data_IF_137772432338
#
_entry.id   IF_137772432338
#
_cell.length_a   1.000
_cell.length_b   1.000
_cell.length_c   1.000
_cell.angle_alpha   90.00
_cell.angle_beta   90.00
_cell.angle_gamma   90.00
#
_symmetry.space_group_name_H-M   'P 1'
#
loop_
_entity.id
_entity.type
_entity.pdbx_description
1 polymer ?
#
# COMPACT_ATOMS: atom_id res chain seq x y z
N UNK A 1 -43.52 35.89 -22.62
CA UNK A 1 -43.35 34.98 -21.40
C UNK A 1 -42.32 35.16 -20.17
N UNK A 2 -43.04 35.97 -19.15
CA UNK A 2 -43.69 35.28 -17.74
C UNK A 2 -41.95 35.40 -17.51
N UNK A 3 -41.72 36.01 -16.50
CA UNK A 3 -42.38 36.78 -14.94
C UNK A 3 -41.37 35.66 -14.30
N UNK A 4 -40.75 35.73 -12.40
CA UNK A 4 -40.95 37.06 -12.27
C UNK A 4 -39.09 37.71 -10.95
N UNK A 5 -39.42 38.26 -10.46
CA UNK A 5 -38.14 39.11 -9.67
C UNK A 5 -38.27 38.63 -8.13
N UNK A 6 -37.11 38.55 -7.62
CA UNK A 6 -37.13 38.92 -6.13
C UNK A 6 -35.68 38.62 -5.54
N UNK A 7 -35.69 39.99 -4.35
CA UNK A 7 -34.86 40.33 -3.98
C UNK A 7 -34.17 39.70 -2.68
N UNK A 8 -32.73 40.39 -2.09
CA UNK A 8 -32.74 41.12 -0.58
C UNK A 8 -32.61 39.91 0.53
N UNK A 9 -30.69 40.47 1.08
CA UNK A 9 -30.80 40.18 1.98
C UNK A 9 -31.11 40.57 3.40
N UNK A 10 -30.90 40.06 4.73
CA UNK A 10 -30.93 40.54 5.85
C UNK A 10 -29.49 39.56 7.14
N UNK A 11 -29.23 40.52 7.90
CA UNK A 11 -27.70 39.82 8.44
C UNK A 11 -28.33 40.19 9.94
N UNK A 12 -28.55 39.36 10.88
CA UNK A 12 -27.02 40.01 12.13
C UNK A 12 -27.55 38.80 13.50
N UNK A 13 -26.84 38.64 14.19
CA UNK A 13 -26.15 37.79 15.47
C UNK A 13 -27.03 37.71 16.72
N UNK A 14 -26.58 37.02 17.29
CA UNK A 14 -26.43 36.79 18.83
C UNK A 14 -26.01 34.94 19.11
N UNK A 15 -24.59 34.62 19.54
CA UNK A 15 -23.90 35.41 21.06
C UNK A 15 -24.30 34.63 22.48
N UNK A 16 -23.81 33.52 22.78
CA UNK A 16 -23.24 33.47 23.97
C UNK A 16 -22.19 32.68 24.53
N UNK A 17 -20.96 32.90 24.49
CA UNK A 17 -19.74 32.90 25.94
C UNK A 17 -19.89 31.13 25.96
N UNK A 18 -18.35 30.82 26.28
CA UNK A 18 -17.14 30.70 27.28
C UNK A 18 -17.44 29.93 28.46
N UNK A 19 -16.20 29.02 28.71
CA UNK A 19 -15.33 29.41 29.77
C UNK A 19 -14.29 27.79 29.63
N UNK A 20 -13.27 27.48 29.37
CA UNK A 20 -12.24 27.75 29.69
C UNK A 20 -11.90 26.64 30.84
N UNK A 21 -10.51 25.99 30.59
CA UNK A 21 -9.38 25.66 31.39
C UNK A 21 -8.85 24.36 32.14
N UNK A 22 -7.63 23.63 31.97
CA UNK A 22 -6.72 22.77 32.39
C UNK A 22 -6.96 21.52 32.41
N UNK A 23 -5.88 21.29 31.91
CA UNK A 23 -4.70 19.80 32.35
C UNK A 23 -4.97 18.58 32.92
N UNK A 24 -4.32 17.51 33.00
CA UNK A 24 -3.36 16.75 32.95
C UNK A 24 -3.78 15.43 33.34
N UNK A 25 -3.33 14.10 32.92
CA UNK A 25 -2.52 13.13 33.14
C UNK A 25 -3.42 12.06 34.16
N UNK A 26 -4.11 10.96 33.33
CA UNK A 26 -3.91 9.45 33.66
C UNK A 26 -5.06 8.49 33.27
N UNK A 27 -4.61 7.88 31.81
CA UNK A 27 -5.06 6.71 31.91
C UNK A 27 -4.37 5.42 32.00
N UNK A 28 -4.07 4.71 32.22
CA UNK A 28 -3.46 3.15 32.49
C UNK A 28 -4.79 2.54 31.64
N UNK A 29 -4.29 2.24 30.52
CA UNK A 29 -5.05 0.95 30.18
C UNK A 29 -4.21 0.21 29.35
N UNK A 30 -3.97 -1.08 30.04
CA UNK A 30 -4.36 -2.22 30.08
C UNK A 30 -4.91 -2.88 28.39
N UNK A 31 -3.57 -3.56 27.96
CA UNK A 31 -4.22 -4.72 27.04
C UNK A 31 -5.64 -4.90 26.64
N UNK A 32 -6.12 -4.80 25.32
CA UNK A 32 -7.09 -5.70 24.78
C UNK A 32 -6.46 -6.14 23.38
N UNK A 33 -6.21 -7.43 23.33
CA UNK A 33 -6.42 -7.84 22.21
C UNK A 33 -7.58 -7.85 21.08
N UNK A 34 -7.77 -6.85 20.17
CA UNK A 34 -8.85 -6.78 19.15
C UNK A 34 -8.45 -7.30 18.13
N UNK A 35 -8.84 -8.25 17.75
CA UNK A 35 -9.87 -9.24 17.01
C UNK A 35 -9.76 -7.82 15.42
N UNK A 36 -9.04 -8.16 14.67
CA UNK A 36 -8.70 -7.99 13.29
C UNK A 36 -9.19 -9.12 12.55
N UNK A 37 -10.48 -9.52 12.80
CA UNK A 37 -10.77 -10.23 12.36
C UNK A 37 -12.56 -10.25 11.76
N UNK A 38 -13.11 -9.30 10.27
CA UNK A 38 -14.33 -8.98 11.06
C UNK A 38 -14.65 -7.67 9.54
N UNK A 39 -13.72 -7.75 8.35
CA UNK A 39 -14.31 -6.72 7.35
C UNK A 39 -14.15 -7.49 5.86
N UNK A 40 -14.58 -8.79 5.95
CA UNK A 40 -14.70 -9.60 4.34
C UNK A 40 -16.22 -9.58 4.17
N UNK A 41 -16.72 -8.92 4.58
CA UNK A 41 -18.45 -8.89 4.15
C UNK A 41 -18.84 -8.06 3.40
N UNK A 42 -18.54 -6.98 2.96
CA UNK A 42 -18.96 -6.01 2.68
C UNK A 42 -18.92 -6.34 0.67
N UNK A 43 -18.61 -7.10 0.33
CA UNK A 43 -18.27 -7.24 -1.46
C UNK A 43 -19.50 -8.24 -1.78
N UNK A 44 -20.18 -8.69 -1.34
CA UNK A 44 -21.22 -9.23 -1.56
C UNK A 44 -22.34 -8.55 -2.08
N UNK A 45 -22.70 -7.18 -2.54
CA UNK A 45 -23.72 -6.21 -3.31
C UNK A 45 -23.05 -5.79 -4.62
N UNK A 46 -21.84 -5.80 -5.26
CA UNK A 46 -21.79 -5.10 -6.30
C UNK A 46 -21.69 -5.79 -7.89
N UNK A 47 -21.91 -8.11 -7.10
CA UNK A 47 -21.70 -8.79 -8.83
C UNK A 47 -23.18 -9.19 -9.10
N UNK A 48 -24.16 -8.45 -9.37
CA UNK A 48 -25.31 -8.62 -9.51
C UNK A 48 -25.28 -9.23 -10.98
N UNK A 49 -24.48 -10.48 -11.34
CA UNK A 49 -24.99 -11.19 -12.80
C UNK A 49 -23.62 -12.05 -12.76
N UNK A 50 -22.82 -12.38 -11.91
CA UNK A 50 -22.15 -13.73 -12.16
C UNK A 50 -23.19 -14.98 -11.97
N UNK A 51 -23.05 -15.53 -13.11
CA UNK A 51 -24.13 -16.73 -13.15
C UNK A 51 -23.60 -17.81 -12.56
N UNK A 52 -25.05 -18.98 -11.81
CA UNK A 52 -24.99 -19.91 -11.31
C UNK A 52 -23.31 -20.83 -11.57
N UNK A 53 -22.17 -20.34 -11.44
CA UNK A 53 -21.22 -21.62 -10.73
C UNK A 53 -21.08 -21.94 -9.95
N UNK A 54 -21.50 -23.42 -9.85
CA UNK A 54 -21.38 -24.38 -9.10
C UNK A 54 -19.98 -24.00 -8.48
N UNK A 55 -19.83 -23.56 -7.13
CA UNK A 55 -18.52 -23.07 -6.70
C UNK A 55 -17.54 -24.26 -6.68
N UNK A 56 -16.67 -24.42 -7.62
CA UNK A 56 -15.43 -25.37 -7.31
C UNK A 56 -14.83 -24.62 -6.52
N UNK A 57 -14.70 -24.64 -5.61
CA UNK A 57 -14.02 -24.30 -4.14
C UNK A 57 -12.94 -24.14 -4.31
N UNK A 58 -11.76 -23.15 -4.13
CA UNK A 58 -10.52 -22.86 -4.17
C UNK A 58 -10.18 -23.70 -2.95
N UNK A 59 -8.61 -23.99 -2.66
CA UNK A 59 -7.95 -24.36 -1.72
C UNK A 59 -7.02 -23.72 -1.43
N UNK A 60 -5.92 -22.65 -0.84
CA UNK A 60 -5.67 -21.78 -0.45
C UNK A 60 -4.92 -22.00 0.96
N UNK A 61 -3.81 -21.25 1.06
CA UNK A 61 -3.46 -20.37 2.11
C UNK A 61 -2.08 -19.37 1.66
N UNK A 62 -1.76 -18.61 3.09
CA UNK A 62 -0.97 -17.34 3.12
C UNK A 62 0.32 -17.74 2.86
N UNK A 63 1.18 -17.11 2.19
CA UNK A 63 2.75 -17.62 2.08
C UNK A 63 3.37 -16.29 2.47
N UNK A 64 4.42 -16.04 3.12
CA UNK A 64 5.40 -14.73 3.09
C UNK A 64 6.68 -15.11 2.84
N UNK A 65 7.43 -13.67 2.64
CA UNK A 65 9.01 -13.58 2.22
C UNK A 65 9.90 -14.31 2.86
N UNK A 66 9.75 -15.27 3.76
CA UNK A 66 10.39 -15.94 3.84
C UNK A 66 10.01 -17.47 3.76
N UNK A 67 8.94 -17.70 2.67
CA UNK A 67 8.39 -19.03 2.50
C UNK A 67 9.55 -19.24 0.99
N UNK A 68 9.87 -20.77 0.88
CA UNK A 68 10.67 -20.69 -0.66
C UNK A 68 10.13 -21.59 -1.01
N UNK A 69 9.70 -20.95 -2.29
CA UNK A 69 9.09 -21.59 -3.44
C UNK A 69 9.98 -22.17 -4.42
N UNK A 70 9.46 -23.57 -4.97
CA UNK A 70 10.10 -23.58 -6.27
C UNK A 70 9.72 -23.97 -7.51
N UNK A 71 10.18 -24.13 -8.45
CA UNK A 71 9.87 -24.46 -10.05
C UNK A 71 9.62 -26.02 -10.40
N UNK A 72 10.08 -26.93 -9.56
CA UNK A 72 9.56 -28.43 -9.53
C UNK A 72 10.05 -29.16 -8.29
N UNK A 73 9.13 -30.45 -8.31
CA UNK A 73 9.57 -31.21 -7.48
C UNK A 73 9.44 -32.59 -8.13
N UNK A 74 10.29 -33.39 -8.18
CA UNK A 74 10.63 -34.69 -8.48
C UNK A 74 9.30 -35.67 -8.11
N UNK A 75 9.26 -36.92 -8.52
CA UNK A 75 8.68 -37.83 -8.35
C UNK A 75 8.85 -38.23 -6.45
N UNK A 76 10.37 -38.53 -5.94
CA UNK A 76 11.08 -38.83 -5.32
C UNK A 76 10.91 -37.64 -3.88
N UNK A 77 10.24 -36.52 -4.65
CA UNK A 77 9.89 -35.38 -3.91
C UNK A 77 11.57 -34.52 -3.12
N UNK A 78 12.00 -34.83 -4.64
CA UNK A 78 13.43 -33.25 -4.07
C UNK A 78 12.99 -32.17 -5.23
N UNK A 79 13.47 -30.92 -4.36
CA UNK A 79 12.60 -29.85 -4.87
C UNK A 79 14.26 -29.31 -6.24
N UNK A 80 13.87 -28.87 -7.44
CA UNK A 80 14.74 -28.70 -8.45
C UNK A 80 15.16 -27.20 -8.07
N UNK A 81 14.61 -26.60 -8.32
CA UNK A 81 15.02 -24.72 -8.51
C UNK A 81 14.09 -23.92 -7.37
N UNK A 82 15.28 -23.49 -6.45
CA UNK A 82 14.81 -22.25 -6.03
C UNK A 82 14.07 -21.14 -6.23
N UNK A 83 13.45 -20.15 -6.02
CA UNK A 83 12.76 -19.74 -6.69
C UNK A 83 12.57 -18.25 -5.48
N UNK A 84 12.44 -17.08 -5.93
CA UNK A 84 12.31 -16.19 -5.08
C UNK A 84 10.87 -15.47 -5.58
N UNK A 85 9.47 -15.72 -5.66
CA UNK A 85 9.15 -14.98 -6.54
C UNK A 85 8.69 -13.28 -6.29
N UNK A 86 8.76 -12.81 -6.79
CA UNK A 86 7.97 -11.35 -5.93
C UNK A 86 7.12 -11.06 -5.05
N UNK A 87 6.95 -11.10 -3.94
CA UNK A 87 6.17 -10.84 -2.60
C UNK A 87 5.62 -9.39 -3.22
N UNK A 88 4.10 -9.05 -3.12
CA UNK A 88 3.79 -8.23 -2.69
C UNK A 88 3.68 -7.67 -1.01
N UNK A 89 4.11 -6.07 -1.05
CA UNK A 89 4.80 -6.00 0.57
C UNK A 89 3.38 -5.78 1.49
N UNK A 90 2.08 -5.74 0.58
CA UNK A 90 0.87 -6.28 1.99
C UNK A 90 1.12 -7.59 2.34
N UNK A 91 1.62 -7.95 3.88
CA UNK A 91 1.90 -9.01 4.11
C UNK A 91 0.70 -10.37 4.49
N UNK A 92 -0.75 -9.28 4.62
CA UNK A 92 -1.64 -10.20 4.36
C UNK A 92 -2.50 -10.61 3.59
N UNK A 93 -1.27 -10.31 2.03
CA UNK A 93 -2.12 -10.64 0.97
C UNK A 93 -1.33 -11.62 -0.43
N UNK A 94 -0.72 -12.18 0.12
CA UNK A 94 0.50 -13.26 -0.67
C UNK A 94 -0.51 -14.57 -0.35
N UNK A 95 -1.65 -14.65 -1.65
CA UNK A 95 -2.56 -16.10 -2.19
C UNK A 95 -1.97 -16.92 -2.40
N UNK A 96 -1.63 -18.25 -1.97
CA UNK A 96 -1.44 -19.35 -2.98
C UNK A 96 -2.60 -20.28 -3.07
N UNK A 97 -2.88 -20.18 -4.07
CA UNK A 97 -3.63 -21.41 -5.11
C UNK A 97 -3.56 -22.47 -5.31
N UNK A 98 -3.89 -23.60 -3.81
CA UNK A 98 -2.88 -24.85 -3.83
C UNK A 98 -3.96 -26.01 -4.69
N UNK A 99 -2.99 -26.79 -5.69
CA UNK A 99 -3.46 -27.47 -6.64
C UNK A 99 -3.13 -29.12 -6.63
N UNK A 100 -2.08 -29.54 -5.52
CA UNK A 100 -1.97 -30.93 -5.49
C UNK A 100 -0.91 -30.65 -3.90
N UNK A 101 -1.39 -31.75 -3.36
CA UNK A 101 -0.57 -32.16 -2.06
C UNK A 101 -0.28 -33.44 -2.04
N UNK A 102 1.29 -33.61 -2.10
CA UNK A 102 2.42 -35.20 -1.94
C UNK A 102 2.83 -35.08 -0.58
N UNK A 103 3.01 -35.96 0.89
CA UNK A 103 3.38 -36.65 1.52
C UNK A 103 4.45 -37.67 1.24
N UNK A 104 5.55 -37.17 1.61
CA UNK A 104 6.76 -37.57 1.23
C UNK A 104 8.12 -37.69 2.60
N UNK A 105 8.62 -38.48 3.24
CA UNK A 105 9.65 -38.46 4.20
C UNK A 105 9.39 -37.72 5.27
N UNK A 106 8.07 -37.89 5.41
CA UNK A 106 7.40 -37.15 6.84
C UNK A 106 7.06 -35.50 6.55
N UNK A 107 7.11 -35.10 5.55
CA UNK A 107 6.58 -33.72 5.33
C UNK A 107 5.50 -33.64 4.05
N UNK A 108 4.87 -32.55 4.43
CA UNK A 108 4.15 -31.61 2.84
C UNK A 108 4.59 -31.27 2.10
N UNK A 109 4.22 -31.31 0.60
CA UNK A 109 5.17 -30.56 -0.48
C UNK A 109 3.29 -30.58 -0.96
N UNK A 110 3.19 -29.09 -1.10
CA UNK A 110 2.28 -28.33 -1.73
C UNK A 110 2.50 -27.78 -3.55
N UNK A 111 1.79 -27.89 -4.33
CA UNK A 111 2.17 -27.37 -5.50
C UNK A 111 0.96 -26.65 -5.58
N UNK A 112 1.00 -25.61 -6.19
CA UNK A 112 0.01 -24.78 -6.55
C UNK A 112 0.32 -23.19 -7.11
N UNK A 113 -0.41 -22.10 -7.56
CA UNK A 113 -0.65 -21.00 -8.08
C UNK A 113 0.04 -19.60 -7.08
N UNK A 114 0.65 -19.00 -7.56
CA UNK A 114 0.69 -17.75 -6.91
C UNK A 114 1.11 -17.03 -8.25
N UNK A 115 0.53 -15.54 -8.29
CA UNK A 115 0.01 -15.33 -9.59
C UNK A 115 0.21 -15.39 -10.84
N UNK A 116 -0.56 -16.03 -11.59
CA UNK A 116 -0.68 -17.28 -12.68
C UNK A 116 0.65 -17.81 -13.19
N UNK A 117 1.32 -18.26 -11.95
CA UNK A 117 2.76 -18.62 -12.54
C UNK A 117 3.00 -20.19 -11.05
N UNK A 118 2.94 -21.47 -11.60
CA UNK A 118 3.16 -22.82 -11.02
C UNK A 118 4.18 -22.56 -10.42
N UNK A 119 4.15 -23.02 -8.89
CA UNK A 119 5.08 -23.51 -7.44
C UNK A 119 4.95 -24.76 -7.11
N UNK A 120 6.11 -24.92 -6.34
CA UNK A 120 6.10 -26.01 -5.50
C UNK A 120 6.68 -25.67 -3.82
N UNK A 121 5.87 -25.99 -2.61
CA UNK A 121 6.71 -25.71 -1.46
C UNK A 121 6.32 -26.85 -0.57
N UNK A 122 7.91 -26.85 0.66
CA UNK A 122 7.59 -27.56 1.91
C UNK A 122 6.93 -26.98 3.05
N UNK A 123 5.59 -27.58 2.69
CA UNK A 123 4.33 -26.42 3.57
C UNK A 123 4.63 -27.38 5.20
N UNK A 124 4.70 -26.39 6.36
CA UNK A 124 4.89 -26.93 7.82
C UNK A 124 4.00 -26.22 8.68
N UNK A 125 2.80 -25.44 8.01
CA UNK A 125 1.95 -24.91 8.79
C UNK A 125 0.53 -26.35 8.63
N UNK A 126 -0.61 -26.18 9.20
CA UNK A 126 -1.05 -26.77 9.43
C UNK A 126 -2.66 -26.23 8.96
N UNK A 127 -3.19 -25.35 8.98
CA UNK A 127 -4.55 -24.62 8.64
C UNK A 127 -4.05 -24.46 7.36
N UNK A 128 -5.39 -25.26 6.18
CA UNK A 128 -5.45 -24.65 4.90
C UNK A 128 -6.69 -24.06 4.84
N UNK A 129 -7.19 -23.00 4.07
CA UNK A 129 -8.32 -22.34 4.07
C UNK A 129 -9.32 -23.23 2.97
N UNK A 130 -10.44 -23.50 2.81
CA UNK A 130 -11.09 -23.95 2.18
C UNK A 130 -12.60 -23.32 2.19
N UNK A 131 -13.66 -22.90 1.20
CA UNK A 131 -14.91 -22.77 1.55
C UNK A 131 -14.82 -21.36 2.98
N UNK A 132 -13.81 -20.37 3.15
CA UNK A 132 -13.65 -19.14 4.27
C UNK A 132 -13.65 -20.08 5.39
N UNK A 133 -13.58 -21.84 5.49
CA UNK A 133 -12.98 -22.47 6.84
C UNK A 133 -11.91 -22.49 7.02
N UNK A 134 -10.76 -23.04 8.17
CA UNK A 134 -9.82 -23.35 8.57
C UNK A 134 -9.66 -24.89 8.04
N UNK A 135 -9.69 -25.55 7.32
CA UNK A 135 -9.07 -27.02 7.32
C UNK A 135 -7.50 -27.69 7.93
N UNK A 136 -7.71 -28.68 8.13
CA UNK A 136 -6.03 -29.52 8.06
C UNK A 136 -5.72 -30.03 6.88
N UNK A 137 -4.11 -30.09 6.79
CA UNK A 137 -3.98 -30.75 5.32
C UNK A 137 -4.18 -31.62 4.80
N UNK A 138 -4.46 -32.89 5.93
CA UNK A 138 -4.61 -34.15 5.21
C UNK A 138 -6.42 -34.12 4.86
N UNK A 139 -6.92 -33.33 5.51
CA UNK A 139 -8.08 -33.35 4.89
C UNK A 139 -8.53 -32.66 3.21
N UNK A 140 -7.71 -31.48 3.58
CA UNK A 140 -7.51 -30.65 1.89
C UNK A 140 -6.71 -32.15 0.79
N UNK A 141 -5.77 -32.89 1.31
CA UNK A 141 -4.94 -34.27 0.62
C UNK A 141 -6.20 -35.14 -0.12
N UNK A 142 -7.42 -35.13 1.26
CA UNK A 142 -8.80 -35.92 0.89
C UNK A 142 -9.38 -35.52 -0.22
N UNK A 143 -9.69 -34.19 -0.14
CA UNK A 143 -10.59 -33.65 -0.98
C UNK A 143 -10.17 -33.57 -2.47
N UNK A 144 -8.58 -33.24 -2.57
CA UNK A 144 -8.06 -33.48 -3.76
C UNK A 144 -8.02 -34.61 -4.45
N UNK A 145 -7.91 -35.60 -3.26
CA UNK A 145 -7.65 -37.22 -3.99
C UNK A 145 -9.01 -37.76 -4.29
N UNK A 146 -10.47 -37.08 -4.02
CA UNK A 146 -11.34 -37.41 -4.38
C UNK A 146 -12.26 -36.83 -5.83
N UNK A 147 -11.33 -36.43 -6.03
CA UNK A 147 -11.81 -35.37 -7.28
C UNK A 147 -12.02 -37.02 -8.57
N UNK A 148 -12.51 -36.71 -9.82
CA UNK A 148 -12.51 -37.43 -10.97
C UNK A 148 -11.36 -36.18 -11.65
N UNK A 149 -10.49 -36.99 -12.64
CA UNK A 149 -10.00 -36.36 -13.72
C UNK A 149 -10.48 -35.17 -14.60
N UNK A 150 -12.08 -34.91 -14.77
CA UNK A 150 -12.43 -34.10 -14.94
C UNK A 150 -12.50 -32.68 -14.33
N UNK A 151 -12.90 -33.42 -13.18
CA UNK A 151 -13.13 -32.22 -11.94
C UNK A 151 -11.67 -31.63 -11.63
N UNK A 152 -10.44 -32.52 -11.60
CA UNK A 152 -8.77 -32.55 -10.88
C UNK A 152 -8.76 -31.00 -12.11
N UNK A 153 -8.94 -31.51 -13.21
CA UNK A 153 -8.34 -30.40 -14.57
C UNK A 153 -9.59 -29.36 -13.98
N UNK A 154 -10.13 -29.38 -13.97
CA UNK A 154 -11.21 -27.90 -14.11
C UNK A 154 -10.84 -27.26 -12.52
N UNK A 155 -9.97 -27.74 -11.38
CA UNK A 155 -9.99 -27.33 -10.45
C UNK A 155 -8.61 -26.50 -10.57
N UNK A 156 -7.84 -27.08 -11.36
CA UNK A 156 -6.44 -26.59 -11.70
C UNK A 156 -6.50 -25.24 -12.45
N UNK A 157 -7.12 -25.30 -13.23
CA UNK A 157 -7.10 -24.33 -14.42
C UNK A 157 -7.89 -23.26 -13.53
N UNK A 158 -9.08 -23.67 -12.96
CA UNK A 158 -9.80 -22.62 -11.80
C UNK A 158 -8.90 -21.96 -11.13
N UNK A 159 -8.15 -22.67 -10.22
CA UNK A 159 -7.02 -22.08 -9.38
C UNK A 159 -5.88 -20.94 -10.14
N UNK A 160 -5.33 -21.66 -11.19
CA UNK A 160 -4.79 -20.84 -11.91
C UNK A 160 -5.41 -19.76 -12.88
N UNK A 161 -6.50 -19.38 -12.78
CA UNK A 161 -7.30 -18.44 -13.81
C UNK A 161 -7.66 -17.30 -11.44
N UNK A 162 -8.02 -18.31 -10.87
CA UNK A 162 -8.30 -17.41 -9.84
C UNK A 162 -7.27 -16.75 -9.41
N UNK A 163 -5.58 -17.38 -9.30
CA UNK A 163 -4.41 -16.90 -9.50
C UNK A 163 -3.96 -15.32 -10.06
N UNK A 164 -4.82 -15.39 -11.02
CA UNK A 164 -4.41 -14.09 -12.26
C UNK A 164 -5.37 -12.92 -11.93
N UNK A 165 -6.72 -13.12 -11.75
CA UNK A 165 -7.49 -12.54 -11.01
C UNK A 165 -7.11 -11.85 -9.61
N UNK A 166 -6.29 -12.22 -9.15
CA UNK A 166 -5.69 -11.87 -7.75
C UNK A 166 -4.71 -11.01 -7.89
N UNK A 167 -4.10 -10.82 -9.28
CA UNK A 167 -3.08 -9.91 -9.57
C UNK A 167 -3.65 -8.51 -9.59
N UNK A 168 -5.22 -8.26 -10.29
CA UNK A 168 -5.96 -7.22 -10.71
C UNK A 168 -6.59 -6.87 -9.22
N UNK A 169 -7.08 -7.51 -8.58
CA UNK A 169 -7.63 -7.43 -7.07
C UNK A 169 -6.83 -6.53 -6.22
N UNK A 170 -5.14 -6.87 -6.34
CA UNK A 170 -3.99 -6.54 -5.21
C UNK A 170 -3.81 -5.13 -6.11
N UNK A 171 -3.88 -5.24 -7.90
CA UNK A 171 -3.44 -3.70 -8.30
C UNK A 171 -4.69 -2.89 -7.73
N UNK A 172 -5.64 -2.71 -7.83
CA UNK A 172 -6.75 -1.96 -7.69
C UNK A 172 -6.83 -1.87 -5.61
N UNK A 173 -6.54 -2.53 -5.16
CA UNK A 173 -6.19 -2.02 -3.91
C UNK A 173 -5.18 -1.49 -3.11
N UNK A 174 -3.73 -1.59 -4.67
CA UNK A 174 -2.77 -0.34 -4.35
C UNK A 174 -3.23 1.07 -4.85
N UNK A 175 -4.11 1.03 -5.95
CA UNK A 175 -4.59 1.91 -6.74
C UNK A 175 -5.76 2.75 -6.01
N UNK A 176 -6.18 2.33 -4.85
CA UNK A 176 -7.01 2.87 -3.86
C UNK A 176 -6.66 3.47 -2.82
N UNK A 177 -5.41 2.60 -2.62
CA UNK A 177 -4.03 3.23 -1.46
C UNK A 177 -3.46 4.83 -2.19
N UNK A 178 -3.22 4.75 -3.16
CA UNK A 178 -2.77 5.65 -4.11
C UNK A 178 -3.93 6.90 -4.09
N UNK A 179 -5.03 6.45 -4.57
CA UNK A 179 -5.97 7.81 -4.64
C UNK A 179 -6.76 8.12 -3.41
N UNK A 180 -6.24 7.16 -2.74
CA UNK A 180 -6.34 8.02 -0.86
C UNK A 180 -5.51 9.26 -0.69
N UNK A 181 -4.35 9.72 -1.67
CA UNK A 181 -3.41 10.52 -1.44
C UNK A 181 -3.71 11.94 -1.92
N UNK A 182 -5.15 11.59 -3.16
CA UNK A 182 -5.75 12.92 -3.97
C UNK A 182 -6.08 13.75 -2.96
N UNK A 183 -6.46 13.91 -1.83
CA UNK A 183 -7.14 15.08 -0.55
C UNK A 183 -6.05 15.48 -0.60
N UNK A 184 -4.75 15.28 -0.56
CA UNK A 184 -3.72 16.18 -0.32
C UNK A 184 -2.89 16.71 -1.51
N UNK A 185 -3.49 15.81 -2.24
CA UNK A 185 -2.80 16.39 -3.85
C UNK A 185 -1.50 16.14 -4.25
N UNK A 186 -1.13 15.66 -3.05
CA UNK A 186 0.37 14.88 -3.10
C UNK A 186 1.01 13.82 -1.58
N UNK A 187 1.67 12.52 -2.19
CA UNK A 187 2.13 11.73 -1.05
C UNK A 187 3.60 12.02 -1.39
N UNK A 188 4.19 12.12 -0.15
CA UNK A 188 5.49 12.24 0.50
C UNK A 188 6.17 11.09 0.34
N UNK A 189 7.13 11.00 -0.61
CA UNK A 189 8.45 9.50 -0.29
C UNK A 189 8.98 9.76 0.54
N UNK A 190 9.82 10.85 0.12
CA UNK A 190 11.03 11.26 1.18
C UNK A 190 11.58 12.51 1.36
N UNK A 191 11.75 12.89 3.01
CA UNK A 191 12.22 14.61 3.09
C UNK A 191 12.97 14.12 4.49
N UNK A 192 14.13 14.55 4.10
CA UNK A 192 15.13 14.09 4.75
C UNK A 192 16.36 15.15 5.09
N UNK A 193 17.23 15.25 5.82
CA UNK A 193 18.34 16.47 5.83
C UNK A 193 19.58 15.56 5.30
N UNK A 194 20.00 16.24 4.33
CA UNK A 194 21.87 15.75 3.55
C UNK A 194 22.68 16.21 4.60
N UNK A 195 24.02 14.97 4.56
CA UNK A 195 25.05 15.70 5.25
C UNK A 195 26.09 16.12 4.31
N UNK A 196 26.63 17.10 4.17
CA UNK A 196 27.77 17.38 3.07
C UNK A 196 28.71 17.45 4.77
N UNK A 197 29.87 17.72 4.25
CA UNK A 197 31.51 18.35 4.73
C UNK A 197 31.21 19.35 6.37
N UNK A 198 30.44 20.29 5.76
CA UNK A 198 30.36 21.29 6.98
C UNK A 198 28.90 22.36 6.84
N UNK A 199 28.35 21.66 6.20
CA UNK A 199 26.87 22.05 6.12
C UNK A 199 25.50 20.68 5.87
N UNK A 200 24.74 21.06 5.99
CA UNK A 200 23.43 20.20 5.65
C UNK A 200 22.55 20.94 4.86
N UNK A 201 22.12 20.00 3.77
CA UNK A 201 21.14 19.88 2.72
C UNK A 201 19.63 19.38 2.65
N UNK A 202 18.71 19.68 1.71
CA UNK A 202 17.42 19.01 2.06
C UNK A 202 17.54 18.05 1.07
N UNK A 203 16.40 16.94 1.22
CA UNK A 203 16.46 16.27 -0.26
C UNK A 203 14.46 16.17 0.11
N UNK A 204 14.29 15.94 -0.80
CA UNK A 204 12.54 15.42 -1.02
C UNK A 204 11.75 15.11 -1.85
N UNK A 205 11.42 14.07 -2.08
CA UNK A 205 11.07 13.33 -3.18
C UNK A 205 9.00 12.81 -2.83
N UNK A 206 8.26 13.15 -3.78
CA UNK A 206 7.16 13.52 -3.47
C UNK A 206 6.40 12.76 -4.90
N UNK A 207 4.97 12.31 -5.12
CA UNK A 207 4.14 11.85 -6.19
C UNK A 207 3.35 12.84 -5.97
N UNK A 208 3.20 13.13 -7.32
CA UNK A 208 1.56 14.67 -7.40
C UNK A 208 0.81 13.27 -7.80
N UNK A 209 -0.42 13.62 -6.64
CA UNK A 209 -1.48 12.74 -6.69
C UNK A 209 -2.64 14.08 -7.09
N UNK A 210 -2.64 14.70 -8.03
CA UNK A 210 -3.37 15.95 -8.39
C UNK A 210 -3.41 15.62 -9.47
N UNK A 211 -4.65 16.15 -10.18
CA UNK A 211 -5.02 15.89 -11.96
C UNK A 211 -4.51 17.02 -12.06
N UNK A 212 -3.88 17.76 -11.83
CA UNK A 212 -3.58 19.56 -12.35
C UNK A 212 -1.79 18.94 -12.23
N UNK A 213 -1.30 19.06 -13.08
CA UNK A 213 0.22 19.70 -13.48
C UNK A 213 0.33 20.45 -12.24
N UNK A 214 1.67 19.86 -11.84
CA UNK A 214 3.03 21.17 -10.56
C UNK A 214 3.13 21.88 -11.16
N UNK A 215 3.34 23.50 -11.46
CA UNK A 215 4.59 24.36 -11.74
C UNK A 215 5.31 24.79 -10.76
N UNK A 216 5.64 24.94 -9.43
CA UNK A 216 6.21 25.10 -8.57
C UNK A 216 5.72 24.06 -7.26
N UNK A 217 6.55 23.76 -6.10
CA UNK A 217 6.05 23.49 -4.89
C UNK A 217 7.32 23.95 -4.06
N UNK A 218 6.35 24.51 -2.72
CA UNK A 218 7.58 25.47 -1.54
C UNK A 218 7.20 23.99 -0.03
N UNK A 219 8.21 24.09 -0.19
CA UNK A 219 7.91 23.02 1.24
C UNK A 219 8.96 24.37 2.48
N UNK A 220 8.15 24.12 3.22
CA UNK A 220 8.44 25.37 4.44
C UNK A 220 8.60 23.88 5.80
N UNK A 221 10.03 24.15 6.64
CA UNK A 221 10.42 23.00 7.20
C UNK A 221 11.31 23.65 8.01
N UNK A 222 11.85 22.78 8.90
CA UNK A 222 12.94 23.41 10.26
C UNK A 222 13.73 21.83 10.39
N UNK A 223 14.93 22.23 10.74
CA UNK A 223 15.92 21.85 10.84
C UNK A 223 16.12 20.95 12.48
N UNK A 224 16.28 19.76 13.22
CA UNK A 224 16.72 18.91 14.49
C UNK A 224 17.84 18.79 14.56
N UNK A 225 18.71 18.74 15.63
CA UNK A 225 19.50 17.94 15.95
C UNK A 225 19.46 16.54 16.52
N UNK A 226 20.67 15.84 16.88
CA UNK A 226 20.90 14.49 17.15
C UNK A 226 19.39 14.35 18.80
N UNK A 227 19.56 15.73 19.28
CA UNK A 227 18.66 15.30 20.34
C UNK A 227 17.24 16.12 20.41
N UNK A 228 17.06 15.92 19.10
CA UNK A 228 15.72 16.73 18.97
C UNK A 228 15.68 18.48 19.21
N UNK A 229 16.34 18.79 19.21
CA UNK A 229 16.23 20.55 19.38
C UNK A 229 16.37 21.10 18.00
N UNK A 230 16.04 22.06 18.01
CA UNK A 230 15.35 22.69 16.51
C UNK A 230 17.02 23.66 16.16
N UNK A 231 17.51 23.75 15.31
CA UNK A 231 18.71 24.29 14.33
C UNK A 231 18.34 25.36 14.05
N UNK A 232 18.73 26.67 14.21
CA UNK A 232 18.83 28.04 13.41
C UNK A 232 18.81 27.87 12.64
N UNK A 233 18.32 28.07 11.30
CA UNK A 233 18.43 28.76 9.99
C UNK A 233 19.23 29.66 9.83
N UNK A 234 18.47 30.94 10.43
CA UNK A 234 19.38 32.23 10.32
C UNK A 234 19.19 33.10 11.48
N UNK A 235 19.61 34.49 11.58
CA UNK A 235 19.19 34.73 12.94
C UNK A 235 17.75 34.99 13.57
N UNK A 236 17.26 34.40 14.22
CA UNK A 236 15.85 34.69 15.00
C UNK A 236 15.19 33.97 14.30
N UNK A 237 15.23 32.87 13.17
CA UNK A 237 14.54 32.10 12.77
C UNK A 237 15.24 30.55 12.56
N UNK A 238 14.15 29.81 12.91
CA UNK A 238 14.46 28.26 12.61
C UNK A 238 14.00 27.37 11.75
N UNK A 239 12.57 28.50 11.16
CA UNK A 239 12.04 27.27 10.10
C UNK A 239 12.75 28.51 8.63
N UNK A 240 12.66 27.45 7.64
CA UNK A 240 13.46 27.75 6.04
C UNK A 240 11.98 27.56 5.27
N UNK A 241 12.46 27.37 4.04
CA UNK A 241 11.86 27.27 2.83
C UNK A 241 12.48 26.81 1.59
N UNK A 242 12.18 25.91 0.61
CA UNK A 242 12.53 25.52 -0.31
C UNK A 242 11.85 25.31 -1.82
N UNK A 243 11.65 25.66 -2.14
CA UNK A 243 11.02 26.15 -3.69
C UNK A 243 11.58 24.86 -5.12
N UNK A 244 10.93 23.99 -5.12
CA UNK A 244 10.68 22.85 -6.48
C UNK A 244 10.04 23.58 -7.27
N UNK A 245 10.74 23.62 -8.78
CA UNK A 245 10.34 23.91 -10.09
C UNK A 245 9.81 22.52 -10.92
N UNK A 246 8.54 22.73 -11.49
CA UNK A 246 8.45 21.34 -12.30
C UNK A 246 8.79 22.12 -13.49
N UNK A 247 8.24 21.49 -14.44
CA UNK A 247 6.18 20.35 -14.02
C UNK A 247 6.25 19.54 -13.54
N UNK A 248 5.45 18.77 -12.77
CA UNK A 248 5.35 17.28 -12.43
C UNK A 248 4.04 17.16 -12.86
N UNK A 249 3.68 15.95 -13.72
CA UNK A 249 2.34 15.66 -14.13
C UNK A 249 1.59 14.84 -13.26
N UNK A 250 0.27 14.82 -13.38
CA UNK A 250 -0.66 13.97 -12.77
C UNK A 250 0.01 12.62 -12.37
N UNK A 251 -0.15 11.96 -11.29
CA UNK A 251 1.12 11.02 -10.86
C UNK A 251 2.57 10.54 -11.01
N UNK A 252 2.82 11.70 -11.56
CA UNK A 252 4.31 11.85 -11.85
C UNK A 252 5.46 11.69 -10.45
N UNK A 253 6.55 11.35 -10.35
CA UNK A 253 7.09 11.19 -8.94
C UNK A 253 8.31 12.64 -9.26
N UNK A 254 8.82 13.33 -8.64
CA UNK A 254 10.10 14.57 -8.79
C UNK A 254 10.46 14.39 -7.48
N UNK A 255 11.68 14.75 -7.99
CA UNK A 255 12.98 14.70 -6.81
C UNK A 255 13.70 16.47 -6.72
N UNK A 256 13.76 16.78 -5.06
CA UNK A 256 14.64 18.20 -5.33
C UNK A 256 15.53 18.22 -4.15
N UNK A 257 16.77 17.85 -4.50
CA UNK A 257 18.25 18.48 -3.49
C UNK A 257 18.03 20.04 -3.50
N UNK A 258 18.62 20.02 -2.21
CA UNK A 258 18.90 21.44 -2.06
C UNK A 258 20.48 21.88 -0.96
N UNK A 259 21.27 21.83 -1.76
CA UNK A 259 22.40 22.10 -0.80
C UNK A 259 22.86 22.83 0.02
N UNK A 260 23.64 22.77 1.09
CA UNK A 260 23.91 23.82 2.12
C UNK A 260 22.73 24.52 2.44
N UNK A 261 21.60 23.69 2.83
CA UNK A 261 20.49 24.51 3.65
C UNK A 261 20.47 25.04 4.63
N UNK A 262 21.57 24.88 5.74
CA UNK A 262 21.95 25.16 7.12
C UNK A 262 23.24 25.38 6.82
N UNK A 263 23.78 25.83 7.28
CA UNK A 263 25.64 26.26 7.59
C UNK A 263 26.44 26.02 8.75
N UNK A 264 25.75 24.72 8.75
CA UNK A 264 26.15 23.64 10.11
C UNK A 264 25.94 22.22 9.53
N UNK A 265 26.46 21.51 10.06
CA UNK A 265 26.54 19.85 10.16
C UNK A 265 25.67 19.14 10.97
N UNK A 266 25.04 19.83 12.22
CA UNK A 266 24.57 19.33 13.01
C UNK A 266 23.10 19.06 12.72
N UNK A 267 22.73 19.15 12.14
CA UNK A 267 20.98 18.82 11.52
C UNK A 267 20.78 17.52 10.90
N UNK A 268 20.57 16.92 11.81
CA UNK A 268 19.84 14.89 11.57
C UNK A 268 18.35 15.32 11.05
N UNK A 269 17.95 15.75 11.70
CA UNK A 269 16.26 15.24 11.24
C UNK A 269 15.81 16.79 10.29
N UNK A 270 15.33 16.27 9.25
CA UNK A 270 14.48 17.46 8.61
C UNK A 270 12.52 17.35 8.84
N UNK A 271 12.31 18.18 9.66
CA UNK A 271 10.35 18.58 9.66
C UNK A 271 9.51 19.47 8.80
N UNK A 272 9.02 18.58 8.07
CA UNK A 272 8.03 19.86 7.30
C UNK A 272 6.58 20.58 8.19
N UNK A 273 6.41 21.52 8.28
CA UNK A 273 5.41 22.35 8.44
C UNK A 273 4.60 22.35 7.46
N UNK A 274 4.70 23.04 6.49
CA UNK A 274 3.50 23.22 5.45
C UNK A 274 4.48 23.06 4.19
N UNK A 275 3.23 23.11 3.11
CA UNK A 275 3.80 23.00 1.58
C UNK A 275 2.46 23.16 0.86
N UNK A 276 3.39 25.09 -0.17
CA UNK A 276 2.38 25.43 -0.81
C UNK A 276 2.63 24.52 -2.40
N UNK A 277 1.68 24.40 -2.88
CA UNK A 277 1.34 23.74 -4.50
C UNK A 277 1.02 25.27 -5.42
N UNK A 278 1.94 25.49 -6.18
CA UNK A 278 0.86 25.85 -7.72
C UNK A 278 1.19 25.08 -8.74
N UNK A 279 -0.16 25.30 -9.29
CA UNK A 279 -0.68 24.40 -10.68
C UNK A 279 0.04 25.37 -11.80
N UNK A 280 -0.07 24.80 -13.15
CA UNK A 280 0.48 25.26 -13.91
C UNK A 280 -1.08 25.71 -14.54
N UNK A 281 -2.17 25.88 -14.14
CA UNK A 281 -3.54 26.74 -14.72
C UNK A 281 -3.97 28.15 -13.31
N UNK A 282 -2.50 28.26 -12.82
CA UNK A 282 -2.56 29.40 -11.96
C UNK A 282 -3.52 28.91 -10.02
N UNK A 283 -4.08 28.60 -10.26
CA UNK A 283 -4.26 27.65 -9.02
C UNK A 283 -3.57 27.38 -8.40
N UNK A 284 -3.10 27.30 -6.31
CA UNK A 284 -2.86 27.12 -5.47
C UNK A 284 -3.44 26.56 -4.15
N UNK A 285 -2.49 25.82 -3.63
CA UNK A 285 -3.21 24.69 -2.49
C UNK A 285 -2.20 25.25 -1.63
N UNK A 286 -2.58 25.22 -0.41
CA UNK A 286 -1.80 25.35 0.95
C UNK A 286 -2.17 23.86 1.90
N UNK A 287 -1.31 23.36 2.16
CA UNK A 287 -1.11 22.16 3.04
C UNK A 287 -0.60 22.26 4.19
N UNK A 288 -0.97 22.28 5.18
CA UNK A 288 -0.56 21.73 6.44
C UNK A 288 0.01 20.71 6.27
N UNK A 289 1.10 20.10 6.65
CA UNK A 289 1.83 18.63 7.12
C UNK A 289 1.64 17.98 8.41
N UNK A 290 0.95 16.47 7.70
CA UNK A 290 0.60 15.38 8.60
C UNK A 290 1.35 14.12 8.00
N UNK A 291 1.43 13.49 9.12
CA UNK A 291 2.67 12.35 8.86
C UNK A 291 1.63 11.26 7.74
N UNK A 292 0.11 11.45 7.71
CA UNK A 292 -0.78 10.62 7.09
C UNK A 292 -0.09 10.98 5.07
N UNK A 293 0.24 12.11 4.78
CA UNK A 293 1.04 12.48 3.44
C UNK A 293 2.23 11.91 3.30
N UNK A 294 2.86 11.07 4.47
CA UNK A 294 4.00 9.84 3.85
C UNK A 294 3.82 8.62 3.44
N UNK A 295 3.72 8.66 1.62
CA UNK A 295 3.52 7.64 1.08
C UNK A 295 4.80 5.95 0.83
N UNK A 296 4.99 5.23 1.63
CA UNK A 296 5.77 4.54 1.61
C UNK A 296 6.45 4.34 0.19
N UNK A 297 7.26 3.89 -0.52
CA UNK A 297 7.75 3.91 -1.95
C UNK A 297 7.24 2.17 -2.14
N UNK A 298 7.52 1.28 -1.47
CA UNK A 298 6.79 -0.05 -1.32
C UNK A 298 5.55 0.14 -2.44
N UNK A 299 4.48 0.92 -2.25
CA UNK A 299 3.08 0.72 -2.86
C UNK A 299 3.51 0.89 -4.06
N UNK A 300 4.69 1.76 -4.72
CA UNK A 300 4.72 2.16 -6.02
C UNK A 300 5.69 0.90 -6.79
N UNK A 301 6.14 0.31 -6.10
CA UNK A 301 7.22 -1.14 -6.58
C UNK A 301 6.30 -1.93 -6.89
N UNK A 302 5.78 -2.19 -5.86
CA UNK A 302 4.36 -3.45 -6.21
C UNK A 302 3.31 -3.25 -7.06
N UNK A 303 2.58 -1.66 -7.47
CA UNK A 303 1.95 -1.31 -8.30
C UNK A 303 2.66 -2.03 -9.52
N UNK A 304 3.85 -1.29 -9.99
CA UNK A 304 4.88 -1.84 -11.50
C UNK A 304 5.49 -3.30 -11.27
N UNK A 305 4.69 -3.88 -10.20
CA UNK A 305 5.55 -5.28 -10.14
C UNK A 305 4.12 -6.40 -10.95
N UNK A 306 3.15 -5.44 -10.28
CA UNK A 306 1.63 -6.32 -10.48
C UNK A 306 1.04 -6.04 -12.33
N UNK A 307 1.46 -4.63 -12.32
CA UNK A 307 0.97 -4.20 -13.86
C UNK A 307 2.06 -4.81 -14.75
N UNK A 308 3.53 -5.14 -14.82
CA UNK A 308 4.05 -5.80 -15.67
C UNK A 308 3.87 -7.09 -15.55
N UNK A 309 2.78 -8.20 -14.07
CA UNK A 309 2.84 -9.62 -14.35
C UNK A 309 1.23 -9.75 -15.10
N UNK A 310 0.35 -8.26 -14.81
CA UNK A 310 -0.73 -8.63 -15.57
C UNK A 310 -0.49 -8.44 -17.08
N UNK A 311 0.53 -7.89 -17.41
CA UNK A 311 1.05 -7.50 -19.23
C UNK A 311 0.99 -8.96 -19.60
N UNK A 312 2.23 -9.62 -18.92
CA UNK A 312 2.70 -11.12 -19.27
C UNK A 312 1.66 -12.08 -19.23
N UNK A 313 0.68 -12.10 -18.58
CA UNK A 313 -0.38 -12.83 -18.43
C UNK A 313 -1.26 -12.40 -20.13
N UNK A 314 -1.68 -11.29 -20.36
CA UNK A 314 -2.11 -11.21 -21.40
C UNK A 314 -1.52 -10.78 -22.85
N UNK A 315 -0.21 -11.72 -22.49
CA UNK A 315 0.39 -12.01 -24.13
C UNK A 315 0.34 -13.65 -24.44
N UNK A 316 0.31 -14.47 -23.48
CA UNK A 316 -0.32 -15.65 -23.60
C UNK A 316 -1.31 -15.92 -23.85
#
# INVERSE_FOLDING_TARGET
MSRVWGFLFFRTCNDLKRVCYFCKNNKKIRMKKFLLLFSLLVVSSLFGSVAKQDSISNIITSISKDDNLYRGITNECELEIKETPKYISDENANIFYITDIKFCGGLYYITGFYMGTEYNWVYYKRNIMHKGEFIDIEKAQEILSSMSPKEYIEFVNNSKENSIIYIDIMKDRILEKLKSYEKYGIGILEAHATAEDYTTGAKFRILNTSKKTIKYITFNFYGENAVEDKVLYRKGSFSTYRKGIGPVESYDIATWSFDSVWLTDIVEYLTITSINIQYMDGTSKNIKFNSKMMLDEKYLDDFDTLANMSDAQNKE
#
